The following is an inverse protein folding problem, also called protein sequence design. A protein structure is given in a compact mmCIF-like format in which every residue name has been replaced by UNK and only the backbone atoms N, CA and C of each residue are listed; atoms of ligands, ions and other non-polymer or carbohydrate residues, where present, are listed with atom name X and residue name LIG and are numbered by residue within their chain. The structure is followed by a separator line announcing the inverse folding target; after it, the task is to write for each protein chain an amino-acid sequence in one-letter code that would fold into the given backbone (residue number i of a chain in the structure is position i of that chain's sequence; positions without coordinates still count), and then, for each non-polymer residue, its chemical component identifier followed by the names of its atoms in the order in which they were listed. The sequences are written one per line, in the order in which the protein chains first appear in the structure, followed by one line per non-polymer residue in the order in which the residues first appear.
data_IF_563842273861
#
_entry.id   IF_563842273861
#
_cell.length_a   1.000
_cell.length_b   1.000
_cell.length_c   1.000
_cell.angle_alpha   90.00
_cell.angle_beta   90.00
_cell.angle_gamma   90.00
#
_symmetry.space_group_name_H-M   'P 1'
#
loop_
_entity.id
_entity.type
_entity.pdbx_description
1 polymer ?
#
# COMPACT_ATOMS: atom_id res chain seq x y z
N UNK A 1 0.71 18.54 -17.58
CA UNK A 1 0.41 17.03 -16.86
C UNK A 1 0.10 16.99 -15.47
N UNK A 2 -1.40 17.32 -14.69
CA UNK A 2 -1.14 17.65 -13.48
C UNK A 2 -0.12 16.46 -12.28
N UNK A 3 0.04 16.63 -11.30
CA UNK A 3 0.87 15.63 -10.39
C UNK A 3 -0.20 15.05 -9.64
N UNK A 4 -0.17 13.86 -9.87
CA UNK A 4 -1.38 12.88 -9.56
C UNK A 4 -1.20 12.54 -7.97
N UNK A 5 -2.32 13.02 -7.49
CA UNK A 5 -2.13 13.04 -5.69
C UNK A 5 -1.45 11.33 -4.98
N UNK A 6 -1.15 11.75 -3.96
CA UNK A 6 -0.44 10.20 -3.68
C UNK A 6 -1.75 9.07 -3.49
N UNK A 7 -2.66 10.17 -2.95
CA UNK A 7 -3.73 8.79 -2.54
C UNK A 7 -4.38 8.23 -3.89
N UNK A 8 -4.47 8.90 -4.83
CA UNK A 8 -4.55 8.72 -6.45
C UNK A 8 -3.66 7.37 -6.79
N UNK A 9 -2.45 7.59 -6.65
CA UNK A 9 -1.72 6.69 -7.37
C UNK A 9 -1.66 5.69 -6.15
N UNK A 10 -2.01 5.79 -4.81
CA UNK A 10 -2.08 4.14 -4.54
C UNK A 10 -3.35 3.72 -4.70
N UNK A 11 -4.46 4.16 -5.48
CA UNK A 11 -6.04 3.41 -5.72
C UNK A 11 -5.17 3.24 -6.85
N UNK A 12 -4.57 3.76 -7.95
CA UNK A 12 -3.81 2.98 -8.83
C UNK A 12 -3.06 1.69 -8.66
N UNK A 13 -2.17 1.54 -7.71
CA UNK A 13 -1.30 0.59 -7.01
C UNK A 13 -2.20 -0.59 -7.12
N UNK A 14 -3.56 -0.51 -6.58
CA UNK A 14 -4.13 -1.41 -5.68
C UNK A 14 -5.07 -2.07 -6.64
N UNK A 15 -5.23 -0.87 -7.54
CA UNK A 15 -5.79 -1.54 -9.49
C UNK A 15 -4.74 -2.59 -10.46
N UNK A 16 -3.64 -2.05 -9.93
CA UNK A 16 -2.89 -2.70 -11.26
C UNK A 16 -2.17 -4.52 -10.34
N UNK A 17 -1.86 -4.20 -9.26
CA UNK A 17 -1.99 -5.24 -8.60
C UNK A 17 -3.18 -6.54 -8.41
N UNK A 18 -4.62 -6.02 -8.40
CA UNK A 18 -5.37 -6.77 -8.77
C UNK A 18 -5.69 -7.37 -10.09
N UNK A 19 -5.66 -6.70 -11.34
CA UNK A 19 -4.87 -7.48 -12.60
C UNK A 19 -3.93 -8.08 -12.40
N UNK A 20 -2.71 -7.89 -12.32
CA UNK A 20 -1.51 -8.84 -12.00
C UNK A 20 -1.93 -10.23 -11.04
N UNK A 21 -2.32 -9.91 -10.24
CA UNK A 21 -2.62 -10.70 -9.57
C UNK A 21 -3.83 -11.93 -9.83
N UNK A 22 -5.37 -11.31 -11.11
CA UNK A 22 -5.89 -11.96 -11.82
C UNK A 22 -5.46 -12.58 -12.95
N UNK A 23 -4.52 -11.96 -13.71
CA UNK A 23 -3.53 -13.29 -14.86
C UNK A 23 -3.21 -13.98 -14.25
N UNK A 24 -2.55 -14.17 -12.92
CA UNK A 24 -1.44 -15.24 -12.93
C UNK A 24 -2.47 -16.00 -12.37
N UNK A 25 -3.68 -15.75 -11.52
CA UNK A 25 -4.99 -16.87 -11.20
C UNK A 25 -5.25 -17.37 -12.31
N UNK A 26 -5.64 -16.70 -13.45
CA UNK A 26 -6.18 -17.71 -14.52
C UNK A 26 -4.73 -18.40 -14.99
N UNK A 27 -3.24 -18.28 -15.00
CA UNK A 27 -2.24 -18.89 -15.71
C UNK A 27 -1.90 -20.20 -14.79
N UNK A 28 -2.64 -19.85 -13.04
CA UNK A 28 -2.20 -21.06 -11.94
C UNK A 28 -3.19 -21.79 -12.59
N UNK A 29 -4.63 -21.67 -12.84
CA UNK A 29 -5.88 -22.51 -13.09
C UNK A 29 -5.62 -23.57 -14.43
N UNK A 30 -4.36 -22.70 -15.16
CA UNK A 30 -4.18 -23.97 -16.45
C UNK A 30 -2.67 -24.46 -15.99
N UNK A 31 -2.39 -24.49 -14.88
CA UNK A 31 -1.37 -25.43 -14.28
C UNK A 31 -0.14 -24.78 -14.63
N UNK A 32 0.27 -23.49 -14.65
CA UNK A 32 1.08 -22.75 -14.83
C UNK A 32 2.30 -22.85 -16.13
N UNK A 33 1.22 -23.33 -17.02
CA UNK A 33 1.75 -23.79 -18.54
C UNK A 33 2.74 -22.57 -19.01
N UNK A 34 3.80 -23.45 -19.57
CA UNK A 34 4.89 -22.35 -20.66
C UNK A 34 4.06 -22.32 -21.93
N UNK A 35 4.40 -21.47 -22.80
CA UNK A 35 4.84 -19.99 -22.08
C UNK A 35 4.32 -19.20 -20.87
N UNK A 36 4.43 -18.25 -20.03
CA UNK A 36 3.59 -17.71 -19.14
C UNK A 36 2.97 -17.09 -19.96
N UNK A 37 1.92 -16.02 -19.09
CA UNK A 37 1.28 -14.97 -19.43
C UNK A 37 2.14 -13.72 -19.52
N UNK A 38 1.09 -12.59 -20.56
CA UNK A 38 2.01 -11.20 -20.21
C UNK A 38 1.55 -10.20 -19.67
N UNK A 39 1.99 -10.31 -18.16
CA UNK A 39 1.49 -9.34 -17.44
C UNK A 39 1.51 -7.84 -17.46
N UNK A 40 0.53 -6.87 -17.22
CA UNK A 40 0.32 -5.79 -17.26
C UNK A 40 1.49 -5.23 -16.34
N UNK A 41 2.06 -4.07 -17.72
CA UNK A 41 3.05 -2.84 -17.33
C UNK A 41 2.91 -2.46 -16.31
N UNK A 42 3.53 -1.77 -15.17
CA UNK A 42 3.51 -0.65 -14.43
C UNK A 42 2.93 0.38 -14.81
N UNK A 43 2.02 0.93 -14.51
CA UNK A 43 1.47 2.25 -14.71
C UNK A 43 2.21 3.00 -14.51
N UNK A 44 2.93 4.22 -16.13
CA UNK A 44 3.38 5.30 -15.57
C UNK A 44 3.47 6.52 -14.26
N UNK A 45 2.36 6.63 -13.78
CA UNK A 45 1.72 7.18 -12.88
C UNK A 45 2.10 6.70 -11.35
N UNK A 46 2.42 5.37 -11.87
CA UNK A 46 3.02 4.96 -10.35
C UNK A 46 4.60 5.34 -10.21
N UNK A 47 5.19 5.75 -11.41
CA UNK A 47 6.64 5.72 -10.96
C UNK A 47 6.97 6.68 -10.04
N UNK A 48 8.25 6.39 -9.06
CA UNK A 48 8.78 7.57 -8.08
C UNK A 48 7.56 7.05 -6.81
N UNK A 49 6.24 6.86 -6.77
CA UNK A 49 5.53 6.73 -5.46
C UNK A 49 6.66 5.92 -3.75
N UNK A 50 6.40 7.36 -3.55
CA UNK A 50 6.85 7.07 -2.33
C UNK A 50 5.75 6.93 -0.85
N UNK A 51 6.00 6.04 0.28
CA UNK A 51 5.13 6.03 1.17
C UNK A 51 4.55 7.30 1.67
N UNK A 52 5.00 8.12 1.82
CA UNK A 52 4.76 9.05 2.02
C UNK A 52 3.23 9.26 3.65
N UNK A 53 4.00 8.23 4.25
CA UNK A 53 3.76 8.37 5.54
C UNK A 53 4.21 9.36 6.39
N UNK A 54 3.71 10.01 7.68
CA UNK A 54 4.41 10.47 8.72
C UNK A 54 5.51 9.99 9.20
N UNK A 55 6.81 10.66 9.21
CA UNK A 55 7.91 10.11 9.82
C UNK A 55 7.65 10.59 11.55
N UNK A 56 8.53 9.62 12.52
CA UNK A 56 8.83 10.42 14.01
C UNK A 56 9.16 11.54 14.16
N UNK A 57 9.79 12.53 12.99
CA UNK A 57 10.10 14.00 12.89
C UNK A 57 9.23 14.49 12.25
N UNK A 58 7.77 14.04 11.94
CA UNK A 58 6.83 14.98 11.48
C UNK A 58 6.61 15.21 10.08
N UNK A 59 7.95 14.93 8.48
CA UNK A 59 7.99 15.12 7.39
C UNK A 59 7.56 13.74 6.86
N UNK A 60 6.86 13.52 5.30
CA UNK A 60 6.61 12.37 4.60
C UNK A 60 8.14 11.47 4.12
N UNK A 61 7.52 10.26 4.58
CA UNK A 61 8.24 9.14 4.52
C UNK A 61 8.97 9.45 2.88
N UNK A 62 10.11 8.91 2.50
CA UNK A 62 10.17 9.08 1.19
C UNK A 62 10.97 8.12 0.45
N UNK A 63 11.25 7.03 1.39
CA UNK A 63 10.86 5.60 0.87
C UNK A 63 10.35 5.00 -0.41
N UNK A 64 10.77 4.52 -1.54
CA UNK A 64 9.71 4.12 -2.58
C UNK A 64 9.98 2.78 -2.69
N UNK A 65 10.46 1.58 -1.65
CA UNK A 65 10.34 0.10 -1.48
C UNK A 65 8.57 0.34 -1.06
N UNK A 66 8.00 0.13 -1.90
CA UNK A 66 6.12 0.08 -1.41
C UNK A 66 5.82 -1.19 -1.61
N UNK A 67 5.00 -1.51 -0.67
CA UNK A 67 4.00 -3.21 -0.90
C UNK A 67 2.70 -2.50 -1.20
N UNK A 68 2.09 -3.66 -1.13
CA UNK A 68 0.62 -3.30 -1.62
C UNK A 68 -0.51 -2.72 -1.40
N UNK A 69 -0.30 -2.33 0.35
CA UNK A 69 -1.02 -0.89 0.95
C UNK A 69 -0.74 0.17 0.54
N UNK A 70 0.72 0.13 -0.43
CA UNK A 70 1.15 1.62 -0.51
C UNK A 70 1.79 2.04 -0.12
N UNK A 71 2.43 1.16 1.45
CA UNK A 71 3.31 1.71 2.18
C UNK A 71 4.79 0.77 2.49
N UNK A 72 5.57 1.52 2.69
CA UNK A 72 7.33 0.56 2.72
C UNK A 72 7.14 0.11 4.33
N UNK A 73 8.15 -0.66 4.61
CA UNK A 73 8.11 -1.75 5.83
C UNK A 73 7.73 -1.43 7.11
N UNK A 74 8.00 -0.02 7.29
CA UNK A 74 8.27 0.30 8.36
C UNK A 74 6.99 1.48 8.71
N UNK A 75 5.87 1.69 7.67
CA UNK A 75 4.95 2.15 8.17
C UNK A 75 3.36 1.45 7.54
N UNK A 76 3.36 0.45 8.10
CA UNK A 76 2.62 -0.86 7.58
C UNK A 76 2.80 -1.73 6.07
N UNK A 77 3.60 -1.62 5.37
CA UNK A 77 3.49 -1.94 4.10
C UNK A 77 3.58 -3.67 4.18
N UNK A 78 4.10 -4.34 5.06
CA UNK A 78 3.93 -5.64 5.50
C UNK A 78 2.81 -6.11 6.10
N UNK A 79 1.78 -5.10 6.52
CA UNK A 79 0.94 -5.33 7.55
C UNK A 79 -0.11 -6.08 6.78
N UNK A 80 -0.59 -7.23 7.09
CA UNK A 80 -1.90 -7.56 6.97
C UNK A 80 -3.28 -7.29 7.14
N UNK A 81 -3.46 -6.54 8.42
CA UNK A 81 -4.31 -5.44 8.95
C UNK A 81 -4.72 -6.97 10.47
N UNK A 82 -6.05 -7.21 11.16
CA UNK A 82 -5.82 -7.88 12.18
C UNK A 82 -7.04 -8.84 11.12
N UNK A 83 -6.85 -9.90 11.90
CA UNK A 83 -7.74 -11.32 10.67
C UNK A 83 -8.68 -11.98 11.09
N UNK A 84 -9.05 -11.60 12.47
CA UNK A 84 -9.87 -11.43 13.34
C UNK A 84 -11.11 -11.29 13.69
N UNK A 85 -12.54 -11.21 13.69
CA UNK A 85 -13.45 -10.53 14.14
C UNK A 85 -13.27 -9.05 15.18
N UNK A 86 -12.79 -9.97 16.27
CA UNK A 86 -12.18 -9.23 18.00
C UNK A 86 -11.32 -8.28 17.48
N UNK A 87 -10.17 -8.26 16.12
CA UNK A 87 -9.07 -7.83 16.28
C UNK A 87 -9.68 -6.48 15.47
N UNK A 88 -10.38 -6.75 14.37
CA UNK A 88 -11.26 -5.69 13.53
C UNK A 88 -11.77 -4.41 14.47
N UNK A 89 -12.40 -5.19 15.25
CA UNK A 89 -13.12 -4.80 16.43
C UNK A 89 -12.92 -2.92 17.05
N UNK A 90 -10.89 -4.05 17.81
CA UNK A 90 -10.17 -3.09 18.75
C UNK A 90 -9.69 -2.03 17.09
N UNK A 91 -9.46 -2.60 16.06
CA UNK A 91 -9.08 -1.56 15.24
C UNK A 91 -9.86 -0.14 15.44
N UNK A 92 -11.07 -0.56 15.10
CA UNK A 92 -12.03 0.09 15.26
C UNK A 92 -11.97 0.80 16.01
N UNK A 93 -12.37 0.45 17.27
CA UNK A 93 -11.94 1.21 18.54
C UNK A 93 -10.81 2.06 18.74
N UNK A 94 -9.66 2.06 18.33
CA UNK A 94 -8.24 2.33 18.26
C UNK A 94 -8.92 3.36 17.52
N UNK A 95 -9.79 3.39 16.22
CA UNK A 95 -9.62 4.22 15.04
C UNK A 95 -10.47 6.07 15.65
N UNK A 96 -11.94 5.47 16.46
CA UNK A 96 -12.15 6.30 16.94
C UNK A 96 -11.78 7.38 18.48
N UNK A 97 -10.72 6.68 18.71
CA UNK A 97 -9.96 7.37 19.89
C UNK A 97 -9.20 8.07 19.39
N UNK A 98 -8.88 8.14 18.32
CA UNK A 98 -8.22 8.98 17.71
C UNK A 98 -6.72 8.68 17.12
N UNK A 99 -6.27 7.35 17.72
CA UNK A 99 -5.13 6.73 17.35
C UNK A 99 -3.99 7.36 18.77
N UNK A 100 -2.97 6.83 17.93
CA UNK A 100 -2.01 7.11 18.65
C UNK A 100 -1.53 8.91 18.48
N UNK A 101 -2.04 9.53 20.23
CA UNK A 101 -1.71 10.87 20.23
C UNK A 101 -0.65 11.47 19.03
N UNK A 102 -0.75 12.61 18.41
CA UNK A 102 0.35 13.57 18.01
C UNK A 102 1.37 13.97 18.47
N UNK A 103 2.38 14.09 18.47
CA UNK A 103 3.11 14.97 19.24
C UNK A 103 3.15 16.63 18.31
N UNK A 104 2.36 17.42 19.50
CA UNK A 104 2.45 18.87 18.94
C UNK A 104 3.32 19.39 18.65
N UNK A 105 4.86 19.21 19.05
CA UNK A 105 6.26 19.60 18.76
C UNK A 105 7.02 18.92 17.81
N UNK A 106 8.03 19.15 17.03
CA UNK A 106 8.66 18.81 16.55
C UNK A 106 9.57 18.54 17.79
N UNK A 107 10.61 16.97 17.41
CA UNK A 107 11.60 16.43 18.10
C UNK A 107 12.80 17.22 17.58
N UNK A 108 13.72 18.03 18.79
CA UNK A 108 15.09 18.40 18.58
C UNK A 108 15.93 17.89 17.76
#
# INVERSE_FOLDING_TARGET
MGDVPGSEKRRLLRQHLKQRDAVFHEWEQRGCSYPPPTFPALPQALRGLTCGAKTRAGTPCKLTAIYASGRCKWHGGCSTGPKTEAGKEQARVNGRKGGRPRRSEPKP
#
